data_IF_419718709357
#
_entry.id   IF_419718709357
#
_cell.length_a   1.000
_cell.length_b   1.000
_cell.length_c   1.000
_cell.angle_alpha   90.00
_cell.angle_beta   90.00
_cell.angle_gamma   90.00
#
_symmetry.space_group_name_H-M   'P 1'
#
loop_
_entity.id
_entity.type
_entity.pdbx_description
1 polymer ?
#
# COMPACT_ATOMS: atom_id res chain seq x y z
N UNK A 1 -3.03 18.52 8.95
CA UNK A 1 -3.64 17.52 7.55
C UNK A 1 -3.12 18.15 6.05
N UNK A 2 -2.83 17.49 4.97
CA UNK A 2 -2.45 18.19 4.26
C UNK A 2 -3.11 16.98 2.57
N UNK A 3 -3.32 17.47 1.65
CA UNK A 3 -3.57 16.60 0.58
C UNK A 3 -2.52 16.96 -0.45
N UNK A 4 -1.89 15.89 -1.08
CA UNK A 4 -1.38 15.83 -2.40
C UNK A 4 -1.61 17.25 -3.51
N UNK A 5 -0.62 17.68 -3.91
CA UNK A 5 -0.70 18.77 -4.95
C UNK A 5 -2.07 18.41 -6.25
N UNK A 6 -1.21 17.10 -6.95
CA UNK A 6 -1.30 16.54 -7.64
C UNK A 6 -3.14 16.27 -7.61
N UNK A 7 -3.71 16.84 -6.47
CA UNK A 7 -5.24 16.20 -6.48
C UNK A 7 -5.60 17.90 -6.47
N UNK A 8 -7.10 18.33 -7.75
CA UNK A 8 -7.74 19.21 -7.51
C UNK A 8 -8.96 19.27 -8.06
N UNK A 9 -9.74 20.07 -8.11
CA UNK A 9 -11.39 20.25 -8.10
C UNK A 9 -12.02 19.73 -7.11
N UNK A 10 -12.82 18.69 -7.81
CA UNK A 10 -14.04 18.09 -6.88
C UNK A 10 -13.54 16.90 -6.13
N UNK A 11 -12.75 15.37 -6.55
CA UNK A 11 -11.77 14.68 -6.13
C UNK A 11 -11.00 15.40 -4.50
N UNK A 12 -10.40 16.95 -4.77
CA UNK A 12 -10.13 17.60 -3.49
C UNK A 12 -11.10 17.40 -2.73
N UNK A 13 -12.03 18.07 -2.95
CA UNK A 13 -13.46 18.81 -2.14
C UNK A 13 -13.86 17.13 -1.26
N UNK A 14 -14.37 16.37 -2.11
CA UNK A 14 -14.29 14.95 -1.30
C UNK A 14 -13.23 14.42 -0.50
N UNK A 15 -12.55 14.34 -1.01
CA UNK A 15 -11.15 13.92 -0.20
C UNK A 15 -11.03 14.39 1.33
N UNK A 16 -11.13 16.36 1.03
CA UNK A 16 -11.27 16.84 2.87
C UNK A 16 -12.61 16.55 3.48
N UNK A 17 -13.52 16.11 2.85
CA UNK A 17 -14.89 15.33 3.51
C UNK A 17 -14.69 14.53 4.26
N UNK A 18 -14.13 13.19 3.32
CA UNK A 18 -13.73 11.74 3.39
C UNK A 18 -12.74 12.14 5.22
N UNK A 19 -11.89 13.06 4.99
CA UNK A 19 -11.21 13.29 5.26
C UNK A 19 -11.25 13.72 7.06
N UNK A 20 -11.99 14.37 6.92
CA UNK A 20 -12.79 15.01 8.04
C UNK A 20 -13.25 14.04 9.17
N UNK A 21 -13.70 12.79 8.80
CA UNK A 21 -14.37 11.82 9.10
C UNK A 21 -13.14 11.16 9.83
N UNK A 22 -12.31 10.91 9.63
CA UNK A 22 -10.86 10.33 10.36
C UNK A 22 -10.60 10.28 11.64
N UNK A 23 -10.70 9.09 11.96
CA UNK A 23 -9.73 9.53 13.68
C UNK A 23 -8.34 9.52 13.88
N UNK A 24 -8.24 10.68 13.73
CA UNK A 24 -6.60 11.25 13.96
C UNK A 24 -6.00 11.29 14.87
N UNK A 25 -4.91 10.91 16.33
CA UNK A 25 -4.63 11.06 17.28
C UNK A 25 -3.94 12.24 17.64
N UNK A 26 -3.93 12.88 18.43
CA UNK A 26 -3.65 14.34 18.57
C UNK A 26 -1.84 14.57 18.61
N UNK A 27 -1.44 15.52 18.64
CA UNK A 27 -0.04 15.84 17.73
C UNK A 27 0.33 15.09 16.31
N UNK A 28 -0.40 14.24 15.67
CA UNK A 28 0.20 14.16 14.52
C UNK A 28 -0.96 14.93 13.53
N UNK A 29 -0.16 14.39 12.18
CA UNK A 29 -0.75 15.13 11.08
C UNK A 29 -0.30 13.80 9.90
N UNK A 30 -1.36 13.53 9.21
CA UNK A 30 -1.48 12.94 8.10
C UNK A 30 -1.78 14.00 6.34
N UNK A 31 -0.96 13.05 5.21
CA UNK A 31 -1.34 13.46 4.26
C UNK A 31 -1.58 12.23 3.44
N UNK A 32 -2.53 12.75 2.58
CA UNK A 32 -3.34 11.98 1.30
C UNK A 32 -2.48 12.06 -0.23
N UNK A 33 -2.08 10.78 -0.35
CA UNK A 33 -1.08 10.64 -1.54
C UNK A 33 -2.88 10.51 -2.55
N UNK A 34 -1.70 10.81 -3.87
CA UNK A 34 -2.40 10.96 -5.05
C UNK A 34 -3.59 9.46 -5.44
N UNK A 35 -2.65 8.31 -4.35
CA UNK A 35 -3.82 7.05 -4.51
C UNK A 35 -5.02 7.03 -4.08
N UNK A 36 -4.92 7.84 -2.64
CA UNK A 36 -6.42 7.82 -2.18
C UNK A 36 -6.98 8.38 -2.59
N UNK A 37 -7.65 9.25 -4.23
CA UNK A 37 -8.33 9.72 -4.76
C UNK A 37 -9.45 8.55 -4.67
N UNK A 38 -11.03 8.73 -4.79
CA UNK A 38 -12.00 8.09 -5.21
C UNK A 38 -11.97 6.77 -3.57
N UNK A 39 -11.43 7.05 -2.62
CA UNK A 39 -11.24 5.95 -1.54
C UNK A 39 -12.43 6.34 -0.80
N UNK A 40 -13.25 5.42 -0.06
CA UNK A 40 -14.17 5.93 1.03
C UNK A 40 -13.54 6.34 2.04
N UNK A 41 -14.17 6.96 3.08
CA UNK A 41 -13.36 7.16 4.28
C UNK A 41 -13.13 5.82 5.23
N UNK A 42 -13.58 5.31 5.37
CA UNK A 42 -13.63 3.81 5.80
C UNK A 42 -12.35 2.90 5.34
N UNK A 43 -12.44 2.79 3.86
CA UNK A 43 -11.01 2.51 3.38
C UNK A 43 -9.74 3.24 3.87
N UNK A 44 -9.69 4.70 4.11
CA UNK A 44 -8.60 5.56 4.34
C UNK A 44 -8.67 5.46 6.08
N UNK A 45 -9.60 5.01 6.69
CA UNK A 45 -9.43 4.36 8.18
C UNK A 45 -8.63 3.34 8.16
N UNK A 46 -8.84 2.90 7.43
CA UNK A 46 -8.20 1.50 7.67
C UNK A 46 -7.02 1.50 7.44
N UNK A 47 -6.40 2.18 6.38
CA UNK A 47 -4.89 2.58 5.90
C UNK A 47 -4.28 3.26 7.31
N UNK A 48 -5.02 4.52 7.68
CA UNK A 48 -4.52 5.40 8.68
C UNK A 48 -4.19 4.30 9.95
N UNK A 49 -5.48 3.22 10.75
CA UNK A 49 -5.34 2.18 11.36
C UNK A 49 -4.19 1.57 11.30
N UNK A 50 -4.42 0.89 10.49
CA UNK A 50 -2.25 0.38 10.16
C UNK A 50 -1.44 1.31 10.14
N UNK A 51 -1.57 2.14 9.83
CA UNK A 51 -0.15 3.09 10.35
C UNK A 51 0.16 3.55 11.58
N UNK A 52 -1.13 3.56 12.38
CA UNK A 52 -0.77 3.51 13.92
C UNK A 52 0.00 2.73 14.59
N UNK A 53 -1.10 1.43 13.86
CA UNK A 53 -0.62 -0.23 14.33
C UNK A 53 1.37 -0.15 14.51
N UNK A 54 1.58 0.05 13.20
CA UNK A 54 3.07 0.41 12.98
C UNK A 54 3.82 1.29 13.48
N UNK A 55 3.30 2.13 14.31
CA UNK A 55 3.98 3.16 14.89
C UNK A 55 3.87 2.95 16.30
N UNK A 56 2.57 2.46 16.99
CA UNK A 56 2.95 1.35 17.99
C UNK A 56 4.14 0.61 18.61
N UNK A 57 4.20 -0.20 17.26
CA UNK A 57 5.68 -1.22 17.05
C UNK A 57 6.91 -0.47 17.11
N UNK A 58 7.09 0.62 16.38
CA UNK A 58 8.28 1.09 16.39
C UNK A 58 8.66 1.82 17.66
N UNK A 59 7.59 2.46 18.33
CA UNK A 59 7.37 2.99 19.64
C UNK A 59 8.21 1.62 21.07
N UNK A 60 7.46 0.93 20.62
CA UNK A 60 7.59 -0.38 21.54
C UNK A 60 9.02 -0.73 21.42
N UNK A 61 9.52 -1.09 20.37
CA UNK A 61 10.75 -1.54 19.81
C UNK A 61 11.92 -1.01 20.72
N UNK A 62 11.79 0.89 20.73
CA UNK A 62 12.84 2.05 20.90
C UNK A 62 12.76 1.78 22.49
N UNK A 63 12.16 1.92 23.10
CA UNK A 63 11.64 1.36 24.80
C UNK A 63 12.04 -0.14 25.25
N UNK A 64 12.42 -0.89 24.17
CA UNK A 64 12.55 -2.63 24.10
C UNK A 64 14.16 -2.84 25.08
N UNK A 65 14.59 -1.60 24.24
CA UNK A 65 16.29 -1.63 24.26
C UNK A 65 17.12 -0.41 24.78
N UNK A 66 18.39 -0.31 25.03
CA UNK A 66 19.65 0.98 24.44
C UNK A 66 19.74 0.97 22.93
N UNK A 67 20.01 1.83 22.79
CA UNK A 67 20.59 2.28 21.29
C UNK A 67 22.50 1.97 21.44
N UNK A 68 22.90 1.34 20.03
CA UNK A 68 22.42 1.77 19.03
C UNK A 68 21.47 0.44 18.35
N UNK A 69 20.87 0.38 17.62
CA UNK A 69 20.21 -0.83 17.12
C UNK A 69 18.73 -0.83 15.84
N UNK A 70 18.47 -0.90 14.88
CA UNK A 70 18.07 -1.48 13.76
C UNK A 70 16.38 -1.00 14.27
N UNK A 71 15.44 -0.56 14.75
CA UNK A 71 14.27 -0.56 14.72
C UNK A 71 13.07 -0.52 13.69
N UNK A 72 13.24 -0.06 12.65
CA UNK A 72 12.79 -0.15 11.15
C UNK A 72 13.13 -0.47 10.25
N UNK A 73 13.60 -1.26 9.58
CA UNK A 73 13.62 -1.13 7.90
C UNK A 73 12.65 -0.71 6.83
N UNK A 74 12.73 -0.26 5.91
CA UNK A 74 11.79 0.21 4.98
C UNK A 74 11.84 -1.66 3.77
N UNK A 75 11.09 -1.32 3.83
CA UNK A 75 10.31 -2.82 3.22
C UNK A 75 10.90 -3.04 1.74
N UNK A 76 11.51 -3.78 1.69
CA UNK A 76 11.94 -4.46 0.43
C UNK A 76 11.02 -4.04 -0.35
N UNK A 77 11.79 -3.83 -2.05
CA UNK A 77 11.51 -3.37 -2.93
C UNK A 77 10.06 -3.83 -3.45
N UNK A 78 9.70 -4.91 -3.51
CA UNK A 78 7.88 -5.75 -3.80
C UNK A 78 7.33 -4.95 -3.04
N UNK A 79 7.44 -5.13 -1.56
CA UNK A 79 6.21 -3.82 -1.04
C UNK A 79 5.94 -2.61 -1.39
N UNK A 80 7.40 -1.63 -2.00
CA UNK A 80 7.15 -0.49 -2.78
C UNK A 80 6.79 -0.69 -4.28
N UNK A 81 6.58 -1.67 -4.81
CA UNK A 81 6.18 -1.94 -6.00
C UNK A 81 4.65 -2.57 -6.12
N UNK A 82 4.35 -2.69 -5.20
CA UNK A 82 2.92 -3.10 -4.76
C UNK A 82 2.44 -1.84 -4.32
N UNK A 83 2.68 -1.00 -3.73
CA UNK A 83 1.99 0.24 -3.18
C UNK A 83 1.73 1.29 -3.76
N UNK A 84 2.89 1.04 -5.24
CA UNK A 84 3.29 2.14 -6.01
C UNK A 84 2.64 2.02 -7.10
N UNK A 85 2.59 0.46 -8.11
CA UNK A 85 1.99 0.17 -9.22
C UNK A 85 0.72 -1.01 -9.18
N UNK A 86 0.29 -1.19 -8.02
CA UNK A 86 -0.74 -2.36 -8.21
C UNK A 86 -1.61 -1.66 -8.50
N UNK A 87 -2.51 -1.55 -9.83
CA UNK A 87 -3.12 -0.84 -10.20
C UNK A 87 -4.65 -1.98 -10.44
N UNK A 88 -5.58 -1.49 -10.47
CA UNK A 88 -6.85 -2.33 -10.60
C UNK A 88 -7.08 -2.93 -12.09
N UNK A 89 -6.17 -2.42 -12.80
CA UNK A 89 -6.11 -3.34 -14.63
C UNK A 89 -5.15 -4.40 -14.52
N UNK A 90 -4.25 -4.52 -13.50
CA UNK A 90 -3.39 -5.65 -13.16
C UNK A 90 -3.91 -7.01 -12.53
N UNK A 91 -4.28 -7.86 -13.53
CA UNK A 91 -4.83 -9.15 -13.47
C UNK A 91 -3.99 -10.16 -12.61
N UNK A 92 -2.34 -10.03 -12.69
CA UNK A 92 -1.72 -11.15 -12.40
C UNK A 92 -0.20 -10.39 -12.01
N UNK A 93 0.09 -10.73 -10.86
CA UNK A 93 1.76 -10.85 -10.50
C UNK A 93 2.64 -11.89 -10.44
N UNK A 94 3.36 -12.12 -11.65
CA UNK A 94 3.95 -13.15 -11.83
C UNK A 94 5.24 -13.24 -10.96
N UNK A 95 5.94 -14.20 -10.21
CA UNK A 95 7.07 -14.11 -9.74
C UNK A 95 7.77 -15.47 -9.85
N UNK A 96 8.93 -15.64 -10.03
CA UNK A 96 9.84 -16.62 -10.53
C UNK A 96 10.61 -16.90 -9.86
N UNK A 97 11.03 -16.23 -8.57
CA UNK A 97 11.47 -16.48 -7.29
C UNK A 97 10.63 -17.24 -5.91
N UNK A 98 11.13 -18.51 -5.82
CA UNK A 98 10.13 -19.47 -4.65
C UNK A 98 10.19 -18.33 -3.62
N UNK A 99 11.84 -17.64 -3.03
CA UNK A 99 11.53 -16.97 -1.82
C UNK A 99 11.15 -15.73 -1.88
N UNK A 100 11.11 -15.25 -3.21
CA UNK A 100 10.15 -13.50 -3.33
C UNK A 100 9.05 -14.11 -3.49
N UNK A 101 7.92 -14.79 -3.92
CA UNK A 101 7.40 -15.46 -3.73
C UNK A 101 6.63 -15.45 -2.25
N UNK A 102 7.12 -16.09 -1.33
CA UNK A 102 7.27 -16.21 0.02
C UNK A 102 6.77 -14.80 0.80
N UNK A 103 7.72 -13.86 0.20
CA UNK A 103 7.71 -12.75 0.55
C UNK A 103 7.19 -11.76 0.56
N UNK A 104 6.51 -11.86 -0.71
CA UNK A 104 5.12 -11.33 -1.52
C UNK A 104 3.88 -11.26 -1.16
N UNK A 105 3.55 -12.89 -1.03
CA UNK A 105 2.27 -12.99 -0.09
C UNK A 105 1.67 -12.06 0.73
N UNK A 106 2.52 -11.91 2.04
CA UNK A 106 2.35 -11.22 3.08
C UNK A 106 1.96 -9.94 2.43
N UNK A 107 3.04 -9.56 2.13
CA UNK A 107 3.35 -7.87 1.57
C UNK A 107 2.29 -7.54 0.58
N UNK A 108 1.65 -8.42 -0.20
CA UNK A 108 0.09 -8.37 -1.43
C UNK A 108 -0.90 -8.25 -0.16
N UNK A 109 -1.22 -9.20 0.60
CA UNK A 109 -2.60 -9.28 1.41
C UNK A 109 -2.50 -8.26 2.31
N UNK A 110 -1.38 -7.40 2.86
CA UNK A 110 -0.92 -6.48 3.84
C UNK A 110 -1.52 -5.13 3.41
N UNK A 111 -1.02 -4.87 1.82
CA UNK A 111 -1.97 -3.82 0.90
C UNK A 111 -3.13 -3.83 0.02
N UNK A 112 -3.78 -4.96 0.30
CA UNK A 112 -5.44 -5.14 -0.16
C UNK A 112 -6.13 -4.56 1.06
N UNK A 113 -6.42 -3.54 1.07
CA UNK A 113 -7.77 -3.27 1.54
C UNK A 113 -9.27 -3.40 1.57
N UNK A 114 -10.21 -3.87 2.70
CA UNK A 114 -11.23 -4.74 2.83
C UNK A 114 -12.21 -4.26 1.72
N UNK A 115 -11.89 -3.07 1.17
CA UNK A 115 -12.57 -2.07 0.27
C UNK A 115 -12.34 -2.51 -1.29
N UNK A 116 -11.60 -3.40 -1.84
CA UNK A 116 -11.19 -3.62 -2.81
C UNK A 116 -11.89 -4.91 -3.15
N UNK A 117 -12.81 -4.19 -3.61
CA UNK A 117 -14.05 -4.96 -4.36
C UNK A 117 -14.25 -5.16 -5.87
N UNK A 118 -13.02 -5.39 -6.57
CA UNK A 118 -13.77 -6.88 -7.35
C UNK A 118 -12.44 -7.95 -7.67
N UNK A 119 -12.80 -9.20 -7.98
CA UNK A 119 -11.83 -10.19 -7.62
C UNK A 119 -10.89 -10.43 -9.14
N UNK A 120 -9.76 -10.70 -9.01
CA UNK A 120 -9.28 -11.03 -10.28
C UNK A 120 -8.00 -11.43 -10.16
N UNK A 121 -7.17 -10.45 -9.04
CA UNK A 121 -5.58 -10.38 -9.05
C UNK A 121 -4.92 -11.12 -8.14
N UNK A 122 -4.10 -11.93 -8.56
CA UNK A 122 -3.61 -13.23 -7.75
C UNK A 122 -1.70 -13.41 -7.99
N UNK A 123 -1.08 -13.26 -7.02
CA UNK A 123 -0.04 -13.81 -6.89
C UNK A 123 0.61 -15.00 -7.07
N UNK A 124 0.85 -15.20 -8.09
CA UNK A 124 1.76 -16.93 -7.87
C UNK A 124 3.40 -17.03 -8.67
N UNK A 125 3.57 -18.50 -9.12
CA UNK A 125 4.77 -18.26 -9.41
C UNK A 125 4.70 -18.34 -11.11
N UNK A 126 5.62 -17.93 -11.44
CA UNK A 126 5.44 -17.89 -13.08
C UNK A 126 5.91 -19.37 -13.94
N UNK A 127 4.69 -19.95 -14.24
CA UNK A 127 4.49 -21.19 -14.79
C UNK A 127 6.21 -21.30 -15.92
N UNK A 128 6.86 -22.24 -15.90
CA UNK A 128 8.55 -21.96 -16.76
C UNK A 128 7.71 -22.40 -18.26
N UNK A 129 6.16 -23.09 -18.26
CA UNK A 129 6.06 -23.45 -19.83
C UNK A 129 4.97 -22.19 -20.28
N UNK A 130 5.04 -21.34 -19.54
CA UNK A 130 4.14 -19.94 -20.25
C UNK A 130 5.25 -18.97 -21.19
N UNK A 131 5.31 -18.94 -22.22
CA UNK A 131 5.56 -18.11 -22.91
C UNK A 131 5.69 -16.53 -22.62
N UNK A 132 7.11 -16.34 -22.71
CA UNK A 132 6.97 -14.44 -22.00
C UNK A 132 5.75 -13.71 -23.36
N UNK A 133 4.88 -13.05 -22.64
CA UNK A 133 3.96 -11.81 -23.86
C UNK A 133 5.29 -11.25 -24.67
N UNK A 134 4.48 -11.26 -26.15
CA UNK A 134 5.49 -10.67 -27.31
C UNK A 134 5.70 -9.05 -26.92
N UNK A 135 6.76 -9.09 -27.19
CA UNK A 135 7.39 -7.24 -26.57
C UNK A 135 6.19 -6.56 -28.02
N UNK A 136 5.50 -5.81 -27.12
CA UNK A 136 4.46 -4.79 -27.91
C UNK A 136 5.27 -4.34 -28.59
N UNK A 137 5.66 -4.35 -30.15
CA UNK A 137 6.16 -3.41 -30.91
C UNK A 137 5.94 -2.09 -30.75
N UNK A 138 6.51 -1.17 -30.45
CA UNK A 138 6.33 0.37 -30.82
C UNK A 138 6.31 0.43 -31.81
N UNK A 139 5.02 1.06 -32.76
CA UNK A 139 4.79 1.51 -33.64
C UNK A 139 4.69 2.85 -32.97
#
# INVERSE_FOLDING_TARGET
>A
MGISRRIEGDDRTELKEALASLELPEGMGLIVRTAGVGKSAEALQWDLSFRLKHWEAIKKAAESRPAPFLIHQESNVIVRAFRDYLRQDIGEILIDNPKVLELATPAYRCIRSPGFQQQNQTVHRRDPAVQPLPDRVTD
#
